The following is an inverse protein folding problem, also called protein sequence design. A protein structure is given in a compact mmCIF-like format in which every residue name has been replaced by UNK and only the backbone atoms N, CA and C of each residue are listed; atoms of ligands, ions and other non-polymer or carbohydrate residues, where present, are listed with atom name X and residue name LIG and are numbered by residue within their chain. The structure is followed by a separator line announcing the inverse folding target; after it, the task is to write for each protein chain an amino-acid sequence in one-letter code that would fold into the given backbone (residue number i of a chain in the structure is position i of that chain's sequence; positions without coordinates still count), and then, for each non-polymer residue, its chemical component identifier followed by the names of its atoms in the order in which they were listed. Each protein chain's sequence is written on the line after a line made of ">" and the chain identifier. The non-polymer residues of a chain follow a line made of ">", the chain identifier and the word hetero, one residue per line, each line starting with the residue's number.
data_IF_815204493871
#
_entry.id   IF_815204493871
#
_cell.length_a   1.000
_cell.length_b   1.000
_cell.length_c   1.000
_cell.angle_alpha   90.00
_cell.angle_beta   90.00
_cell.angle_gamma   90.00
#
_symmetry.space_group_name_H-M   'P 1'
#
loop_
_entity.id
_entity.type
_entity.pdbx_description
1 polymer ?
#
# COMPACT_ATOMS: atom_id res chain seq x y z
N UNK A 1 43.09 -28.41 33.25
CA UNK A 1 42.66 -27.08 33.57
C UNK A 1 43.17 -26.20 33.02
N UNK A 2 42.37 -25.31 31.83
CA UNK A 2 42.92 -24.45 31.38
C UNK A 2 42.29 -24.26 29.96
N UNK A 3 40.58 -23.70 29.93
CA UNK A 3 39.84 -23.71 29.24
C UNK A 3 38.93 -22.23 28.86
N UNK A 4 38.38 -22.10 30.38
CA UNK A 4 37.30 -20.97 30.98
C UNK A 4 37.85 -19.92 31.25
N UNK A 5 39.35 -19.32 31.32
CA UNK A 5 39.62 -18.08 31.32
C UNK A 5 39.71 -17.28 30.02
N UNK A 6 39.62 -17.67 28.84
CA UNK A 6 39.64 -16.92 27.59
C UNK A 6 38.06 -15.93 27.45
N UNK A 7 37.35 -17.27 27.46
CA UNK A 7 35.97 -16.64 27.54
C UNK A 7 35.35 -15.52 28.29
N UNK A 8 36.36 -15.43 29.41
CA UNK A 8 35.55 -14.49 30.15
C UNK A 8 36.40 -13.04 29.76
N UNK A 9 36.84 -13.07 29.25
CA UNK A 9 38.32 -11.86 28.64
C UNK A 9 37.62 -11.19 27.31
N UNK A 10 36.80 -12.10 26.16
CA UNK A 10 36.61 -11.34 25.17
C UNK A 10 34.84 -10.71 25.60
N UNK A 11 34.44 -11.59 26.63
CA UNK A 11 33.08 -10.64 26.95
C UNK A 11 32.74 -9.43 27.58
N UNK A 12 33.96 -9.22 28.53
CA UNK A 12 34.76 -7.46 28.64
C UNK A 12 34.53 -6.80 27.79
N UNK A 13 35.47 -6.82 26.59
CA UNK A 13 36.15 -5.99 25.67
C UNK A 13 34.53 -5.64 24.73
N UNK A 14 33.73 -6.58 24.52
CA UNK A 14 32.30 -5.95 23.66
C UNK A 14 31.23 -5.38 24.54
N UNK A 15 31.68 -5.79 25.87
CA UNK A 15 30.76 -4.64 27.12
C UNK A 15 31.12 -3.16 26.92
N UNK A 16 32.60 -3.08 27.16
CA UNK A 16 33.13 -2.05 27.16
C UNK A 16 32.73 -0.85 25.98
N UNK A 17 33.06 -1.41 24.78
CA UNK A 17 32.89 -0.85 23.39
C UNK A 17 31.06 -0.31 23.34
N UNK A 18 30.06 -0.94 23.75
CA UNK A 18 28.92 -0.40 23.80
C UNK A 18 28.82 0.57 24.36
N UNK A 19 29.43 0.56 25.89
CA UNK A 19 29.32 2.04 27.00
C UNK A 19 29.49 2.96 26.21
N UNK A 20 30.97 3.51 25.69
CA UNK A 20 31.58 3.92 24.67
C UNK A 20 30.61 4.49 23.58
N UNK A 21 29.79 3.75 23.23
CA UNK A 21 28.93 4.18 22.13
C UNK A 21 27.53 4.87 22.45
N UNK A 22 26.98 4.36 23.53
CA UNK A 22 26.23 4.70 24.58
C UNK A 22 26.21 6.30 24.81
N UNK A 23 27.62 6.16 25.64
CA UNK A 23 27.88 7.65 25.68
C UNK A 23 27.72 8.86 24.50
N UNK A 24 28.19 8.58 23.43
CA UNK A 24 28.20 8.81 22.38
C UNK A 24 27.00 9.38 22.01
N UNK A 25 26.17 9.02 22.12
CA UNK A 25 25.09 8.98 21.83
C UNK A 25 24.18 10.00 22.55
N UNK A 26 24.32 9.94 24.11
CA UNK A 26 23.84 10.96 25.03
C UNK A 26 24.96 12.47 24.60
N UNK A 27 26.01 12.42 24.06
CA UNK A 27 26.58 13.76 24.08
C UNK A 27 26.08 14.33 22.62
N UNK A 28 25.30 13.90 21.42
CA UNK A 28 24.93 13.89 20.57
C UNK A 28 23.71 14.97 20.45
N UNK A 29 23.16 13.99 21.52
CA UNK A 29 21.47 14.78 21.90
C UNK A 29 21.30 16.16 22.61
N UNK A 30 22.39 16.26 23.71
CA UNK A 30 22.70 17.66 24.27
C UNK A 30 23.03 18.62 23.60
N UNK A 31 23.59 18.00 22.59
CA UNK A 31 23.75 19.32 21.52
C UNK A 31 22.67 20.09 20.65
N UNK A 32 21.52 19.51 20.87
CA UNK A 32 20.62 20.26 19.72
C UNK A 32 19.67 20.88 20.87
N UNK A 33 19.87 21.16 21.83
CA UNK A 33 18.71 21.90 22.61
C UNK A 33 19.40 23.28 23.02
N UNK A 34 18.83 24.37 22.59
CA UNK A 34 18.84 25.71 22.40
C UNK A 34 17.26 26.51 22.59
N UNK A 35 17.47 26.99 23.65
CA UNK A 35 15.59 27.54 23.67
C UNK A 35 15.73 28.88 22.93
N UNK A 36 14.60 29.96 23.32
CA UNK A 36 13.89 30.71 22.45
C UNK A 36 14.27 31.70 22.15
N UNK A 37 13.81 33.09 21.48
CA UNK A 37 13.71 34.43 21.43
C UNK A 37 12.80 35.18 21.18
N UNK A 38 11.89 35.77 22.23
CA UNK A 38 10.86 36.81 21.92
C UNK A 38 11.20 37.91 21.04
N UNK A 39 10.48 38.65 21.20
CA UNK A 39 8.98 39.55 21.02
C UNK A 39 8.74 40.27 19.80
N UNK A 40 7.54 40.51 19.85
CA UNK A 40 6.56 41.84 19.79
C UNK A 40 7.55 43.12 18.84
N UNK A 41 6.86 43.35 17.82
CA UNK A 41 6.26 44.99 17.76
C UNK A 41 5.39 45.50 16.95
N UNK A 42 4.17 46.13 17.84
CA UNK A 42 2.86 46.65 17.28
C UNK A 42 3.61 48.05 16.76
N UNK A 43 3.19 49.06 15.59
CA UNK A 43 2.77 50.35 15.27
C UNK A 43 2.05 51.07 14.26
N UNK A 44 0.87 51.61 14.66
CA UNK A 44 0.34 51.87 13.50
C UNK A 44 0.33 53.28 12.56
N UNK A 45 0.28 53.48 11.21
CA UNK A 45 -0.24 54.60 10.88
C UNK A 45 -1.31 54.86 9.60
N UNK A 46 -1.99 55.66 10.08
CA UNK A 46 -3.63 55.27 9.00
C UNK A 46 -3.53 56.31 8.06
N UNK A 47 -4.50 55.96 7.04
CA UNK A 47 -4.80 57.14 5.93
C UNK A 47 -5.50 56.53 4.87
N UNK A 48 -6.77 55.88 4.94
CA UNK A 48 -8.31 56.23 4.77
C UNK A 48 -8.48 56.98 3.19
N UNK A 49 -9.67 56.53 2.76
CA UNK A 49 -10.50 56.90 2.03
C UNK A 49 -10.75 56.05 0.45
N UNK A 50 -11.96 55.42 0.14
CA UNK A 50 -13.46 55.40 0.57
C UNK A 50 -14.28 54.62 -0.42
N UNK A 51 -15.07 53.81 0.08
CA UNK A 51 -16.34 53.57 -0.40
C UNK A 51 -16.23 53.65 -2.05
N UNK A 52 -17.58 52.29 -2.40
CA UNK A 52 -18.37 51.82 -2.04
C UNK A 52 -19.15 50.49 -3.33
N UNK A 53 -19.08 49.42 -2.86
CA UNK A 53 -20.12 48.61 -3.99
C UNK A 53 -21.75 48.94 -3.74
N UNK A 54 -23.03 48.37 -4.33
CA UNK A 54 -23.29 47.65 -5.52
C UNK A 54 -24.17 47.61 -6.47
N UNK A 55 -24.78 46.62 -7.45
CA UNK A 55 -25.78 46.28 -8.08
C UNK A 55 -26.02 45.43 -9.08
N UNK A 56 -26.79 44.47 -8.30
CA UNK A 56 -27.72 43.49 -9.93
C UNK A 56 -28.22 44.14 -10.48
N UNK A 57 -28.97 43.34 -11.41
CA UNK A 57 -30.11 43.12 -12.02
C UNK A 57 -30.41 41.89 -13.43
N UNK A 58 -30.88 41.17 -13.24
CA UNK A 58 -31.23 40.74 -14.43
C UNK A 58 -32.34 41.01 -15.75
N UNK A 59 -32.44 40.36 -16.93
CA UNK A 59 -33.20 40.15 -18.08
C UNK A 59 -33.01 39.17 -18.80
N UNK A 60 -33.57 38.24 -19.45
CA UNK A 60 -34.79 38.11 -20.72
C UNK A 60 -34.03 38.41 -21.87
N UNK A 61 -34.30 37.44 -22.79
CA UNK A 61 -35.42 36.33 -23.25
C UNK A 61 -34.77 35.93 -25.01
N UNK A 62 -35.64 35.10 -24.80
CA UNK A 62 -35.82 34.37 -26.48
C UNK A 62 -35.02 33.32 -26.92
N UNK A 63 -35.45 31.99 -27.40
CA UNK A 63 -35.56 31.09 -28.09
C UNK A 63 -36.03 31.71 -29.50
N UNK A 64 -35.47 31.26 -31.15
CA UNK A 64 -36.89 30.29 -31.56
C UNK A 64 -36.02 28.86 -32.23
N UNK A 65 -37.73 28.08 -32.15
CA UNK A 65 -37.60 26.87 -33.18
C UNK A 65 -37.63 26.63 -34.89
N UNK A 66 -36.90 26.33 -35.56
CA UNK A 66 -37.25 25.29 -35.98
C UNK A 66 -36.40 24.59 -37.23
N UNK A 67 -36.09 23.57 -37.60
CA UNK A 67 -36.25 22.77 -38.82
C UNK A 67 -35.31 23.18 -39.99
N UNK A 68 -34.11 22.26 -40.77
CA UNK A 68 -33.70 22.11 -41.65
C UNK A 68 -31.94 21.50 -41.56
N UNK A 69 -32.10 20.24 -42.42
CA UNK A 69 -31.07 19.50 -42.77
C UNK A 69 -29.85 20.04 -44.17
N UNK A 70 -28.87 19.82 -43.46
CA UNK A 70 -27.41 19.44 -44.43
C UNK A 70 -26.21 18.93 -43.06
N UNK A 71 -25.56 17.86 -43.90
CA UNK A 71 -24.43 17.40 -43.04
C UNK A 71 -23.07 18.39 -43.61
N UNK A 72 -22.18 18.31 -42.09
CA UNK A 72 -20.40 18.42 -42.27
C UNK A 72 -20.42 17.60 -41.38
N UNK A 73 -19.67 16.77 -41.84
CA UNK A 73 -18.44 16.02 -40.63
C UNK A 73 -17.67 16.57 -40.39
N UNK A 74 -17.11 16.69 -38.89
CA UNK A 74 -15.76 16.41 -38.54
C UNK A 74 -15.67 16.00 -37.00
N UNK A 75 -15.17 14.63 -36.88
CA UNK A 75 -15.64 14.52 -35.84
C UNK A 75 -14.52 14.36 -35.16
N UNK A 76 -13.89 15.44 -33.80
CA UNK A 76 -12.74 14.93 -32.98
C UNK A 76 -13.07 14.29 -31.68
N UNK A 77 -13.40 12.62 -32.23
CA UNK A 77 -13.37 11.82 -30.72
C UNK A 77 -11.71 11.69 -30.41
N UNK A 78 -11.82 12.65 -29.26
CA UNK A 78 -10.81 11.86 -28.42
C UNK A 78 -10.63 10.59 -27.95
N UNK A 79 -10.00 9.81 -28.56
CA UNK A 79 -9.52 8.73 -28.53
C UNK A 79 -8.81 8.63 -26.48
N UNK A 80 -9.87 8.37 -26.22
CA UNK A 80 -10.05 7.92 -24.16
C UNK A 80 -9.36 6.81 -24.30
N UNK A 81 -7.63 6.81 -24.49
CA UNK A 81 -6.95 5.10 -24.50
C UNK A 81 -7.54 4.39 -22.95
N UNK A 82 -8.35 3.55 -23.73
CA UNK A 82 -8.53 2.32 -22.43
C UNK A 82 -7.68 1.42 -22.15
N UNK A 83 -6.58 1.69 -20.89
CA UNK A 83 -5.67 1.07 -20.15
C UNK A 83 -5.96 -0.41 -20.17
N UNK A 84 -7.35 -0.98 -20.21
CA UNK A 84 -7.77 -2.06 -20.11
C UNK A 84 -7.62 -3.40 -20.60
N UNK A 85 -6.83 -3.12 -21.73
CA UNK A 85 -7.17 -4.44 -22.38
C UNK A 85 -5.55 -4.60 -23.32
N UNK A 86 -5.02 -4.49 -22.33
CA UNK A 86 -2.75 -4.93 -22.73
C UNK A 86 -1.95 -5.16 -21.87
N UNK A 87 -2.96 -5.81 -20.56
CA UNK A 87 -2.44 -6.86 -19.34
C UNK A 87 -2.37 -7.96 -20.03
N UNK A 88 -2.61 -8.30 -20.96
CA UNK A 88 -2.80 -9.91 -20.92
C UNK A 88 -1.10 -10.31 -20.62
N UNK A 89 -0.54 -11.19 -19.33
CA UNK A 89 0.60 -11.97 -19.62
C UNK A 89 1.61 -11.63 -20.02
N UNK A 90 2.67 -10.46 -20.21
CA UNK A 90 3.71 -10.40 -20.17
C UNK A 90 4.33 -10.78 -18.82
N UNK A 91 4.94 -11.97 -18.64
CA UNK A 91 5.85 -12.14 -17.11
C UNK A 91 6.21 -10.88 -17.31
N UNK A 92 5.72 -10.32 -15.89
CA UNK A 92 6.55 -9.86 -14.88
C UNK A 92 7.78 -9.83 -14.97
N UNK A 93 8.79 -9.20 -15.28
CA UNK A 93 10.23 -9.26 -15.09
C UNK A 93 10.33 -8.63 -14.12
N UNK A 94 10.91 -9.04 -13.29
CA UNK A 94 11.41 -8.95 -11.91
C UNK A 94 13.05 -8.37 -12.05
N UNK A 95 13.54 -7.37 -11.60
CA UNK A 95 14.94 -7.56 -11.78
C UNK A 95 15.73 -7.05 -10.60
N UNK A 96 16.51 -7.28 -9.82
CA UNK A 96 17.25 -7.08 -8.80
C UNK A 96 16.56 -6.48 -7.13
N UNK A 97 15.70 -7.60 -7.25
CA UNK A 97 14.88 -7.42 -6.19
C UNK A 97 14.99 -9.23 -5.44
N UNK A 98 15.56 -9.37 -5.71
CA UNK A 98 16.10 -10.99 -5.23
C UNK A 98 16.00 -11.50 -3.99
N UNK A 99 16.89 -10.42 -2.89
CA UNK A 99 17.17 -10.56 -1.73
C UNK A 99 15.44 -10.03 -1.04
N UNK A 100 14.76 -8.88 -1.32
CA UNK A 100 13.72 -8.77 -0.94
C UNK A 100 12.62 -9.52 -1.36
N UNK A 101 12.68 -10.26 -2.25
CA UNK A 101 11.88 -11.84 -2.75
C UNK A 101 11.51 -12.39 -2.00
N UNK A 102 12.69 -12.98 -1.71
CA UNK A 102 13.12 -14.30 -0.85
C UNK A 102 13.08 -13.87 0.64
N UNK A 103 13.32 -12.43 1.79
CA UNK A 103 12.77 -12.19 2.31
C UNK A 103 11.63 -12.86 2.90
N UNK A 104 10.67 -11.43 1.88
CA UNK A 104 9.46 -11.34 2.19
C UNK A 104 8.59 -13.03 2.35
N UNK A 105 8.52 -13.72 1.65
CA UNK A 105 8.42 -15.09 1.11
C UNK A 105 8.46 -16.15 2.37
N UNK A 106 10.06 -15.88 2.84
CA UNK A 106 10.07 -16.52 4.16
C UNK A 106 9.00 -15.73 5.20
N UNK A 107 9.19 -15.03 5.18
CA UNK A 107 8.40 -14.05 6.24
C UNK A 107 6.92 -14.18 6.21
N UNK A 108 6.51 -15.00 4.81
CA UNK A 108 5.08 -15.05 4.80
C UNK A 108 5.00 -16.98 5.31
N UNK A 109 6.00 -17.36 4.75
CA UNK A 109 6.09 -18.93 4.58
C UNK A 109 5.91 -19.43 6.28
N UNK A 110 6.43 -18.40 7.21
CA UNK A 110 6.88 -19.11 8.19
C UNK A 110 5.36 -19.72 8.86
N UNK A 111 5.50 -20.80 9.92
CA UNK A 111 4.19 -21.18 10.41
C UNK A 111 4.27 -19.84 11.33
N UNK A 112 2.56 -20.11 12.11
CA UNK A 112 1.99 -19.21 12.89
C UNK A 112 2.82 -19.82 14.29
N UNK A 113 3.25 -19.16 14.78
CA UNK A 113 3.76 -19.45 15.96
C UNK A 113 3.22 -18.92 17.18
N UNK A 114 1.63 -18.24 17.10
CA UNK A 114 0.87 -17.79 18.07
C UNK A 114 0.83 -16.57 18.17
N UNK A 115 1.43 -15.91 17.54
CA UNK A 115 2.07 -14.81 17.51
C UNK A 115 0.71 -13.44 16.72
N UNK A 116 -0.37 -13.99 16.12
CA UNK A 116 -1.31 -13.26 15.38
C UNK A 116 -1.06 -13.09 14.05
N UNK A 117 -1.83 -11.83 13.34
CA UNK A 117 -1.38 -11.55 11.97
C UNK A 117 -0.09 -10.77 11.79
N UNK A 118 0.73 -11.01 11.35
CA UNK A 118 1.94 -10.40 11.05
C UNK A 118 1.56 -9.06 9.49
N UNK A 119 1.90 -7.55 9.47
CA UNK A 119 1.60 -6.98 8.86
C UNK A 119 3.20 -6.72 8.50
N UNK A 120 2.87 -6.72 6.87
CA UNK A 120 4.30 -6.58 5.96
C UNK A 120 3.68 -4.76 5.19
N UNK A 121 4.95 -4.26 5.09
CA UNK A 121 4.57 -3.08 4.33
C UNK A 121 5.81 -2.63 3.67
N UNK A 122 5.39 -2.41 2.61
CA UNK A 122 6.30 -2.28 1.34
C UNK A 122 6.01 -0.81 0.79
N UNK A 123 7.03 -0.05 0.61
CA UNK A 123 6.47 1.49 0.47
C UNK A 123 7.70 2.18 -0.17
N UNK A 124 7.30 3.00 -1.05
CA UNK A 124 8.12 4.03 -1.72
C UNK A 124 7.90 4.92 -2.69
N UNK A 125 8.38 5.67 -3.50
CA UNK A 125 8.02 6.51 -4.91
C UNK A 125 7.09 5.86 -5.42
N UNK A 126 6.18 6.75 -6.47
CA UNK A 126 5.39 6.34 -7.63
C UNK A 126 6.82 5.80 -9.00
N UNK A 127 6.08 4.94 -9.14
CA UNK A 127 6.62 4.57 -10.48
C UNK A 127 7.88 3.03 -10.13
N UNK A 128 8.19 3.14 -8.62
CA UNK A 128 9.57 2.05 -8.43
C UNK A 128 8.91 0.39 -8.55
N UNK A 129 7.96 0.53 -8.85
CA UNK A 129 7.06 -0.99 -9.21
C UNK A 129 6.43 -1.66 -8.04
N UNK A 130 6.23 -1.26 -6.60
CA UNK A 130 5.58 -1.82 -5.52
C UNK A 130 4.40 -2.77 -5.88
N UNK A 131 3.54 -2.58 -6.06
CA UNK A 131 2.28 -3.40 -7.04
C UNK A 131 2.97 -5.18 -7.34
N UNK A 132 3.57 -4.21 -8.52
CA UNK A 132 4.47 -5.62 -9.10
C UNK A 132 5.49 -6.46 -8.48
N UNK A 133 6.00 -5.78 -7.90
CA UNK A 133 7.19 -6.59 -6.70
C UNK A 133 6.06 -7.44 -6.05
N UNK A 134 4.83 -6.80 -5.03
CA UNK A 134 4.09 -7.86 -4.51
C UNK A 134 3.20 -8.76 -5.23
N UNK A 135 2.90 -8.10 -5.99
CA UNK A 135 2.25 -9.14 -7.23
C UNK A 135 3.39 -10.58 -7.52
N UNK A 136 4.53 -10.15 -8.18
CA UNK A 136 5.72 -11.37 -7.70
C UNK A 136 5.40 -12.52 -6.90
N UNK A 137 5.83 -11.98 -5.58
CA UNK A 137 5.38 -12.45 -4.30
C UNK A 137 4.10 -13.34 -4.20
N UNK A 138 3.28 -12.43 -4.32
CA UNK A 138 1.53 -13.10 -4.34
C UNK A 138 1.26 -14.62 -5.06
N UNK A 139 1.74 -14.60 -6.25
CA UNK A 139 1.92 -15.38 -7.31
C UNK A 139 3.32 -16.78 -6.89
N UNK A 140 3.86 -16.67 -5.75
CA UNK A 140 4.99 -17.43 -6.06
C UNK A 140 4.43 -18.96 -5.28
N UNK A 141 4.93 -19.77 -6.04
CA UNK A 141 4.36 -21.10 -5.51
C UNK A 141 5.01 -21.60 -4.30
N UNK A 142 6.04 -20.79 -3.49
CA UNK A 142 6.69 -21.40 -2.86
C UNK A 142 5.19 -20.91 -1.29
N UNK A 143 4.86 -20.23 -1.42
CA UNK A 143 3.55 -19.76 -0.81
C UNK A 143 2.46 -20.45 -0.75
N UNK A 144 2.41 -22.01 -0.69
CA UNK A 144 1.64 -23.09 -1.59
C UNK A 144 0.81 -22.95 0.09
N UNK A 145 -0.39 -23.67 0.00
CA UNK A 145 -1.52 -23.71 0.93
C UNK A 145 -1.89 -22.22 1.59
N UNK A 146 -1.79 -21.19 1.30
CA UNK A 146 -2.31 -20.54 2.02
C UNK A 146 -3.74 -19.75 1.38
N UNK A 147 -4.51 -19.30 1.47
CA UNK A 147 -5.51 -18.82 0.75
C UNK A 147 -5.52 -17.68 0.82
N UNK A 148 -5.69 -16.66 -1.00
CA UNK A 148 -5.44 -15.16 -1.09
C UNK A 148 -6.25 -14.58 -1.53
N UNK A 149 -6.10 -13.44 -1.38
CA UNK A 149 -7.15 -12.28 -1.74
C UNK A 149 -6.33 -10.80 -1.67
N UNK A 150 -6.84 -10.28 -3.13
CA UNK A 150 -5.86 -9.13 -3.47
C UNK A 150 -6.77 -8.09 -3.45
N UNK A 151 -6.71 -7.07 -2.99
CA UNK A 151 -7.58 -5.55 -2.91
C UNK A 151 -6.84 -4.34 -3.44
N UNK A 152 -6.98 -3.30 -4.17
CA UNK A 152 -6.40 -2.08 -4.37
C UNK A 152 -7.33 -1.36 -3.92
N UNK A 153 -7.01 -0.09 -3.26
CA UNK A 153 -7.85 0.93 -2.69
C UNK A 153 -8.47 1.58 -3.85
N UNK A 154 -9.30 1.74 -3.52
CA UNK A 154 -9.97 2.52 -4.39
C UNK A 154 -9.74 4.48 -4.24
N UNK A 155 -9.82 5.28 -5.21
CA UNK A 155 -9.65 6.83 -5.08
C UNK A 155 -11.31 7.34 -5.57
N UNK A 156 -12.31 7.67 -4.82
CA UNK A 156 -12.12 7.81 -3.38
C UNK A 156 -12.20 6.74 -2.49
N UNK A 157 -11.62 6.80 -1.49
CA UNK A 157 -11.47 5.43 -0.14
C UNK A 157 -12.98 4.94 0.27
N UNK A 158 -13.42 3.31 -0.51
CA UNK A 158 -14.21 3.08 -0.07
C UNK A 158 -14.35 1.82 0.57
N UNK A 159 -13.89 1.68 2.51
CA UNK A 159 -13.53 0.73 2.85
C UNK A 159 -14.96 -0.45 2.73
N UNK A 160 -15.93 -0.25 2.49
CA UNK A 160 -16.72 -1.40 2.18
C UNK A 160 -16.51 -2.17 0.80
N UNK A 161 -16.10 -1.27 -0.14
CA UNK A 161 -16.04 -1.76 -1.27
C UNK A 161 -14.65 -2.71 -1.39
N UNK A 162 -13.50 -2.88 -0.39
CA UNK A 162 -12.45 -3.33 -0.37
C UNK A 162 -12.85 -4.22 0.14
N UNK A 163 -13.26 -4.07 2.08
CA UNK A 163 -13.82 -5.69 2.35
C UNK A 163 -14.64 -6.51 1.75
N UNK A 164 -15.47 -6.21 0.79
CA UNK A 164 -16.10 -7.41 0.24
C UNK A 164 -15.57 -7.58 -1.09
N UNK A 165 -14.95 -7.27 -1.96
CA UNK A 165 -13.42 -7.19 -3.05
C UNK A 165 -12.92 -8.64 -2.27
N UNK A 166 -12.51 -8.48 -0.94
CA UNK A 166 -11.44 -9.50 -0.17
C UNK A 166 -12.66 -10.46 0.11
N UNK A 167 -13.45 -10.41 0.86
CA UNK A 167 -14.52 -11.74 0.76
C UNK A 167 -14.98 -12.17 -0.03
N UNK A 168 -15.11 -11.65 -1.36
CA UNK A 168 -15.80 -12.69 -2.63
C UNK A 168 -14.74 -13.41 -2.96
N UNK A 169 -13.10 -12.89 -2.93
CA UNK A 169 -12.06 -13.74 -3.22
C UNK A 169 -11.92 -14.79 -2.75
N UNK A 170 -12.04 -14.55 -1.10
CA UNK A 170 -11.79 -15.44 0.02
C UNK A 170 -12.69 -16.86 -0.18
N UNK A 171 -13.63 -16.13 -0.19
CA UNK A 171 -15.27 -17.19 -0.66
C UNK A 171 -14.60 -18.12 -1.44
N UNK A 172 -14.08 -17.83 -2.90
CA UNK A 172 -13.76 -18.74 -3.87
C UNK A 172 -12.55 -19.66 -3.34
N UNK A 173 -11.62 -19.22 -3.02
CA UNK A 173 -10.45 -19.56 -3.11
C UNK A 173 -9.99 -20.65 -1.31
N UNK A 174 -11.12 -20.43 -0.58
CA UNK A 174 -11.22 -21.16 0.06
C UNK A 174 -12.06 -22.65 -0.36
N UNK A 175 -13.08 -22.36 -0.99
CA UNK A 175 -13.70 -23.58 -1.48
C UNK A 175 -13.33 -23.51 -2.83
N UNK A 176 -11.99 -24.80 -2.77
CA UNK A 176 -11.66 -25.72 -3.69
C UNK A 176 -12.38 -26.55 -4.64
N UNK A 177 -13.58 -26.74 -4.77
CA UNK A 177 -14.87 -27.04 -5.81
C UNK A 177 -15.58 -25.72 -5.69
N UNK A 178 -15.41 -25.19 -7.28
CA UNK A 178 -16.51 -23.59 -7.11
C UNK A 178 -17.96 -24.01 -7.80
N UNK A 179 -18.49 -25.46 -7.43
CA UNK A 179 -19.50 -26.01 -7.44
C UNK A 179 -20.05 -26.02 -6.02
N UNK A 180 -19.36 -25.98 -4.96
CA UNK A 180 -19.51 -25.70 -3.62
C UNK A 180 -19.53 -24.23 -3.02
N UNK A 181 -19.21 -23.51 -3.92
CA UNK A 181 -19.26 -21.76 -4.13
C UNK A 181 -20.51 -21.66 -4.31
N UNK A 182 -21.59 -21.71 -3.69
CA UNK A 182 -23.24 -21.87 -4.85
C UNK A 182 -23.36 -20.23 -4.98
N UNK A 183 -23.35 -19.84 -6.22
CA UNK A 183 -23.64 -18.38 -6.66
C UNK A 183 -24.67 -17.28 -5.89
N UNK A 184 -25.47 -18.39 -4.68
CA UNK A 184 -26.03 -17.40 -3.53
C UNK A 184 -25.33 -16.95 -2.67
N UNK A 185 -24.31 -17.93 -1.94
CA UNK A 185 -23.15 -17.25 -1.30
C UNK A 185 -22.69 -16.30 -2.08
N UNK A 186 -21.88 -16.11 -2.87
CA UNK A 186 -21.30 -14.90 -3.33
C UNK A 186 -22.75 -13.42 -3.52
N UNK A 187 -24.10 -13.90 -4.17
CA UNK A 187 -25.09 -12.76 -4.40
C UNK A 187 -25.30 -12.40 -3.01
N UNK A 188 -25.15 -13.26 -2.09
CA UNK A 188 -25.43 -13.11 -0.13
C UNK A 188 -24.23 -11.64 -0.01
N UNK A 189 -23.13 -12.03 -0.01
CA UNK A 189 -21.81 -11.40 -0.25
C UNK A 189 -22.19 -9.81 -1.04
N UNK A 190 -22.65 -10.20 -1.77
CA UNK A 190 -22.59 -8.32 -2.69
C UNK A 190 -23.69 -7.62 -2.11
N UNK A 191 -24.49 -8.47 -1.59
CA UNK A 191 -25.72 -7.61 -0.91
C UNK A 191 -25.84 -7.37 0.57
N UNK A 192 -24.89 -7.78 1.46
CA UNK A 192 -24.34 -7.54 2.67
C UNK A 192 -24.54 -6.13 3.12
N UNK A 193 -24.86 -6.09 4.43
CA UNK A 193 -24.68 -4.91 5.23
C UNK A 193 -23.57 -4.75 5.44
N UNK A 194 -22.62 -3.19 5.39
CA UNK A 194 -21.35 -3.45 6.12
C UNK A 194 -21.03 -4.17 7.46
N UNK A 195 -21.52 -4.42 8.39
CA UNK A 195 -21.72 -4.98 9.56
C UNK A 195 -21.72 -6.48 9.15
N UNK A 196 -22.67 -7.23 8.45
CA UNK A 196 -22.83 -8.51 8.35
C UNK A 196 -21.49 -8.77 7.18
N UNK A 197 -20.92 -8.06 6.36
CA UNK A 197 -19.88 -8.01 6.23
C UNK A 197 -18.85 -8.32 6.93
N UNK A 198 -18.10 -7.52 7.78
CA UNK A 198 -17.14 -7.22 8.50
C UNK A 198 -17.31 -9.04 9.15
N UNK A 199 -18.44 -9.73 9.90
CA UNK A 199 -18.47 -10.62 10.23
C UNK A 199 -18.38 -11.88 9.53
N UNK A 200 -19.18 -11.71 8.26
CA UNK A 200 -18.63 -13.09 7.43
C UNK A 200 -17.17 -12.73 6.90
N UNK A 201 -16.70 -11.80 6.61
CA UNK A 201 -15.12 -11.69 6.25
C UNK A 201 -14.35 -12.47 7.37
N UNK A 202 -14.48 -12.06 8.84
CA UNK A 202 -14.28 -12.12 9.65
C UNK A 202 -14.38 -13.51 10.15
N UNK A 203 -15.04 -14.88 9.81
CA UNK A 203 -15.40 -16.00 9.30
C UNK A 203 -14.90 -16.80 8.59
N UNK A 204 -14.46 -15.84 7.50
CA UNK A 204 -13.75 -16.65 6.11
C UNK A 204 -12.30 -16.78 6.75
N UNK A 205 -11.69 -15.70 7.06
CA UNK A 205 -10.15 -15.41 7.60
C UNK A 205 -9.85 -16.58 8.55
N UNK A 206 -10.82 -16.73 9.26
CA UNK A 206 -10.27 -18.09 10.80
C UNK A 206 -10.78 -19.44 9.97
N UNK A 207 -11.32 -19.46 9.21
CA UNK A 207 -11.28 -20.94 8.91
C UNK A 207 -9.83 -21.66 8.04
N UNK A 208 -9.17 -21.12 7.49
CA UNK A 208 -7.42 -21.22 6.77
C UNK A 208 -6.63 -20.37 6.86
N UNK A 209 -5.54 -20.58 6.43
CA UNK A 209 -4.69 -19.34 6.80
C UNK A 209 -4.54 -18.34 5.48
N UNK A 210 -5.09 -17.20 5.63
CA UNK A 210 -4.83 -16.15 4.62
C UNK A 210 -3.91 -15.14 4.78
N UNK A 211 -3.66 -14.54 3.05
CA UNK A 211 -2.69 -14.43 2.59
C UNK A 211 -3.37 -12.95 2.12
N UNK A 212 -3.28 -11.90 2.83
CA UNK A 212 -4.28 -10.65 1.85
C UNK A 212 -3.06 -9.53 1.48
N UNK A 213 -3.16 -9.33 0.53
CA UNK A 213 -2.80 -7.79 -0.06
C UNK A 213 -3.81 -6.97 -0.02
N UNK A 214 -2.93 -5.42 0.23
CA UNK A 214 -3.78 -4.22 0.73
C UNK A 214 -2.94 -3.39 -0.12
N UNK A 215 -3.38 -3.16 -1.45
CA UNK A 215 -2.80 -2.04 -2.39
C UNK A 215 -3.03 -0.90 -2.58
N UNK A 216 -2.01 0.08 -2.80
CA UNK A 216 -2.37 1.49 -2.66
C UNK A 216 -2.86 1.91 -1.48
N UNK A 217 -2.51 1.82 -0.05
CA UNK A 217 -3.21 2.30 0.91
C UNK A 217 -2.35 3.97 1.03
N UNK A 218 -2.90 4.79 1.15
CA UNK A 218 -2.49 6.31 1.45
C UNK A 218 -2.83 6.55 2.57
N UNK A 219 -3.49 6.52 3.67
CA UNK A 219 -3.16 7.17 4.40
C UNK A 219 -3.39 6.22 5.88
N UNK A 220 -3.01 6.77 7.30
CA UNK A 220 -3.09 5.69 8.23
C UNK A 220 -4.73 5.62 8.77
N UNK A 221 -5.82 6.62 8.25
CA UNK A 221 -6.67 6.43 8.86
C UNK A 221 -7.84 5.68 7.63
N UNK A 222 -7.30 5.13 6.40
CA UNK A 222 -7.58 3.85 6.05
C UNK A 222 -7.46 2.62 6.13
N UNK A 223 -5.98 2.94 6.70
CA UNK A 223 -5.43 1.25 7.42
C UNK A 223 -5.97 1.09 8.69
N UNK A 224 -6.60 2.39 9.45
CA UNK A 224 -7.32 1.95 10.95
C UNK A 224 -8.77 1.33 10.81
N UNK A 225 -9.20 2.30 9.44
CA UNK A 225 -10.76 1.41 9.57
C UNK A 225 -10.86 0.11 9.37
N UNK A 226 -9.83 -0.45 8.28
CA UNK A 226 -9.78 -1.87 8.02
C UNK A 226 -9.04 -2.75 8.95
N UNK A 227 -8.18 -2.16 9.34
CA UNK A 227 -7.07 -3.49 10.24
C UNK A 227 -7.94 -4.27 11.38
N UNK A 228 -9.23 -4.00 12.00
CA UNK A 228 -9.29 -5.00 13.13
C UNK A 228 -10.66 -6.10 12.15
N UNK A 229 -10.68 -5.80 10.95
CA UNK A 229 -11.55 -6.64 10.01
C UNK A 229 -10.50 -8.04 9.58
N UNK A 230 -9.28 -7.48 9.46
CA UNK A 230 -8.66 -8.39 9.30
C UNK A 230 -7.43 -9.40 9.73
N UNK A 231 -7.73 -9.26 11.50
CA UNK A 231 -7.02 -9.57 12.89
C UNK A 231 -6.65 -10.84 12.72
N UNK A 232 -7.66 -11.70 11.71
CA UNK A 232 -7.43 -13.13 11.89
C UNK A 232 -6.82 -13.51 10.69
N UNK A 233 -6.21 -12.55 9.73
CA UNK A 233 -5.72 -13.07 8.21
C UNK A 233 -4.69 -13.68 9.27
N UNK A 234 -3.65 -14.98 8.74
CA UNK A 234 -2.15 -14.83 8.80
C UNK A 234 -1.35 -13.98 8.21
N UNK A 235 -1.28 -13.46 7.09
CA UNK A 235 -0.33 -12.16 6.85
C UNK A 235 -0.95 -11.20 5.75
N UNK A 236 -0.73 -10.11 6.04
CA UNK A 236 -1.21 -9.12 5.37
C UNK A 236 0.17 -8.21 4.70
N UNK A 237 0.21 -7.78 3.57
CA UNK A 237 0.93 -7.12 2.91
C UNK A 237 0.22 -6.21 2.36
N UNK A 238 0.80 -4.72 2.74
CA UNK A 238 0.44 -3.40 2.03
C UNK A 238 1.21 -2.88 1.58
N UNK A 239 1.19 -2.03 0.54
CA UNK A 239 1.78 -1.40 -0.23
C UNK A 239 1.26 0.01 -0.13
N UNK A 240 2.76 0.96 -0.04
CA UNK A 240 2.47 2.42 -0.07
C UNK A 240 3.03 3.19 -0.61
N UNK A 241 3.02 4.61 -0.56
CA UNK A 241 3.93 5.70 -1.10
C UNK A 241 4.69 6.34 -0.05
N UNK A 242 4.29 6.20 0.84
CA UNK A 242 4.47 6.75 2.18
C UNK A 242 5.46 6.06 3.27
N UNK A 243 6.48 6.49 4.06
CA UNK A 243 7.28 5.92 4.91
C UNK A 243 6.47 5.41 6.16
N UNK A 244 5.91 6.64 6.60
CA UNK A 244 5.08 7.10 8.22
C UNK A 244 3.83 5.67 7.63
N UNK A 245 2.93 6.17 6.97
CA UNK A 245 1.94 4.98 6.64
C UNK A 245 2.61 3.47 6.63
N UNK A 246 3.48 3.24 6.16
CA UNK A 246 4.22 1.76 5.66
C UNK A 246 4.47 1.76 7.65
N UNK A 247 5.36 2.54 8.18
CA UNK A 247 5.40 2.35 9.76
C UNK A 247 4.14 2.25 11.04
N UNK A 248 2.79 2.78 10.13
CA UNK A 248 2.03 2.92 10.36
C UNK A 248 1.01 1.52 10.56
N UNK A 249 1.43 1.11 9.63
CA UNK A 249 0.67 -0.53 9.10
C UNK A 249 1.26 -1.68 9.87
N UNK A 250 2.86 -1.56 9.99
CA UNK A 250 3.95 -2.36 10.19
C UNK A 250 4.27 -2.26 11.91
N UNK A 251 3.56 -3.23 12.80
CA UNK A 251 4.35 -2.83 14.50
C UNK A 251 5.54 -3.14 14.37
N UNK A 252 6.34 -3.71 13.44
CA UNK A 252 7.73 -4.37 13.62
C UNK A 252 8.94 -3.64 12.36
N UNK A 253 9.70 -2.95 12.94
CA UNK A 253 10.27 -2.54 12.27
C UNK A 253 11.27 -3.51 11.08
N UNK A 254 11.51 -4.32 11.30
CA UNK A 254 11.86 -5.75 10.42
C UNK A 254 10.80 -6.21 9.16
N UNK A 255 10.06 -5.79 9.02
CA UNK A 255 9.00 -6.03 8.42
C UNK A 255 8.30 -5.26 7.30
N UNK A 256 9.53 -3.43 7.58
CA UNK A 256 9.19 -2.69 6.45
C UNK A 256 10.25 -2.53 5.42
N UNK A 257 9.91 -3.25 3.97
CA UNK A 257 10.36 -2.86 2.45
C UNK A 257 10.66 -1.08 2.44
N UNK A 258 11.57 -0.82 2.32
CA UNK A 258 11.51 0.20 1.11
C UNK A 258 12.09 0.12 -0.37
N UNK A 259 10.91 0.06 -1.34
CA UNK A 259 11.80 -0.38 -2.93
C UNK A 259 12.19 1.15 -3.10
N UNK A 260 13.20 1.38 -3.47
CA UNK A 260 14.02 3.02 -4.18
C UNK A 260 14.56 2.36 -5.63
N UNK A 261 14.89 3.27 -6.38
CA UNK A 261 15.40 3.36 -7.83
C UNK A 261 16.34 1.90 -8.08
N UNK A 262 16.01 1.23 -8.98
CA UNK A 262 16.67 0.13 -9.28
C UNK A 262 18.17 0.09 -9.58
N UNK A 263 18.94 -0.37 -9.39
CA UNK A 263 20.78 -0.32 -9.33
C UNK A 263 20.97 0.12 -10.78
N UNK A 264 21.83 0.50 -11.74
CA UNK A 264 22.17 0.42 -12.45
C UNK A 264 21.87 -0.44 -13.48
N UNK A 265 23.20 -1.97 -13.37
CA UNK A 265 22.88 -3.14 -13.65
C UNK A 265 21.65 -3.91 -14.08
N UNK A 266 20.73 -3.65 -12.76
CA UNK A 266 19.27 -4.49 -12.50
C UNK A 266 18.33 -2.97 -13.61
N UNK A 267 18.49 -2.12 -13.55
CA UNK A 267 17.78 -1.05 -14.78
C UNK A 267 17.73 -1.63 -15.64
N UNK A 268 19.53 -1.88 -16.08
CA UNK A 268 19.66 -2.22 -17.78
C UNK A 268 19.38 -3.33 -18.18
N UNK A 269 19.48 -4.38 -16.91
CA UNK A 269 18.52 -5.68 -17.11
C UNK A 269 17.68 -5.84 -17.48
N UNK A 270 16.43 -4.99 -16.85
CA UNK A 270 15.67 -4.96 -17.25
C UNK A 270 14.81 -4.01 -18.66
N UNK A 271 15.72 -2.97 -18.40
CA UNK A 271 15.15 -2.78 -19.86
C UNK A 271 15.60 -3.29 -21.18
N UNK A 272 17.00 -4.50 -21.55
CA UNK A 272 16.94 -5.37 -22.36
C UNK A 272 15.85 -5.89 -22.70
N UNK A 273 15.54 -6.84 -21.14
CA UNK A 273 14.46 -7.59 -21.28
C UNK A 273 12.83 -7.34 -21.61
N UNK A 274 12.78 -5.68 -21.57
CA UNK A 274 11.17 -5.57 -21.73
C UNK A 274 11.45 -4.74 -23.20
N UNK A 275 12.58 -4.41 -23.66
CA UNK A 275 12.24 -3.44 -25.23
C UNK A 275 13.14 -4.49 -26.06
N UNK A 276 14.01 -5.63 -25.72
CA UNK A 276 14.75 -6.20 -26.32
C UNK A 276 14.17 -7.80 -26.85
N UNK A 277 13.25 -8.25 -25.99
CA UNK A 277 12.71 -9.51 -25.98
C UNK A 277 11.17 -9.30 -26.50
N UNK A 278 10.51 -8.24 -26.82
CA UNK A 278 9.55 -7.72 -27.82
C UNK A 278 9.69 -7.89 -29.27
N UNK A 279 10.94 -7.92 -29.28
CA UNK A 279 11.35 -8.06 -31.01
C UNK A 279 11.87 -9.63 -32.14
N UNK A 280 11.22 -10.40 -31.11
CA UNK A 280 11.41 -11.72 -32.01
C UNK A 280 10.20 -12.76 -31.59
#
# INVERSE_FOLDING_TARGET
>A
MGSLSVVMFEINEEAMDADAEMEKLKAMHESCSAEPISDSNNATTTEKNMAMLPGEIHEEDEEPKNAGEEKVHNSTARKKANRDRTLALADEVLCGREKETFDIIKLVGQPDNNQGCKVISVWGTDGTGKTTFVRHIYQSPQLGGWKRAWATASRPFNHEVLLRTLALQLLYTIQEDPAESTREQQKSISVMKLKELKEELARLLKLQRCLIVLDDISSALEWDVIKSCLDNAGRIIVTTREENIARHCSRVYKNIYSLDGLKDDAALDLFIKKVLQEQY
#
